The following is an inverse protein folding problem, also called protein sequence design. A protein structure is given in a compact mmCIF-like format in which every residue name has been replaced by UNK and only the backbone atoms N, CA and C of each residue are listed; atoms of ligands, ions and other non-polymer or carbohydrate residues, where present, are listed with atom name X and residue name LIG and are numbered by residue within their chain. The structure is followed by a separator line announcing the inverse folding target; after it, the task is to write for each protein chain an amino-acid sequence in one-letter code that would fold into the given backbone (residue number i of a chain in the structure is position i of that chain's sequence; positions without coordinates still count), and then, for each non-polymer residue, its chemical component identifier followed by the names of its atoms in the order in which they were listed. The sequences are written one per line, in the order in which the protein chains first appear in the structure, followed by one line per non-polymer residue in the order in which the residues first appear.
data_IF_416152512186
#
_entry.id   IF_416152512186
#
_cell.length_a   1.000
_cell.length_b   1.000
_cell.length_c   1.000
_cell.angle_alpha   90.00
_cell.angle_beta   90.00
_cell.angle_gamma   90.00
#
_symmetry.space_group_name_H-M   'P 1'
#
loop_
_entity.id
_entity.type
_entity.pdbx_description
1 polymer ?
#
# COMPACT_ATOMS: atom_id res chain seq x y z
N UNK A 1 -7.27 61.96 -3.95
CA UNK A 1 -7.65 60.36 -3.35
C UNK A 1 -7.61 59.35 -4.80
N UNK A 2 -6.05 59.67 -5.41
CA UNK A 2 -5.81 58.20 -6.61
C UNK A 2 -4.30 57.69 -5.80
N UNK A 3 -3.77 58.22 -5.13
CA UNK A 3 -2.55 57.87 -4.45
C UNK A 3 -2.41 56.52 -3.67
N UNK A 4 -3.73 56.58 -2.76
CA UNK A 4 -3.62 55.77 -1.98
C UNK A 4 -4.10 54.34 -1.81
N UNK A 5 -4.57 54.24 -3.31
CA UNK A 5 -5.29 52.97 -3.49
C UNK A 5 -3.58 51.76 -3.94
N UNK A 6 -2.78 52.24 -4.59
CA UNK A 6 -1.44 52.03 -5.19
C UNK A 6 -0.54 51.63 -3.84
N UNK A 7 -1.06 51.53 -2.88
CA UNK A 7 0.08 50.74 -1.51
C UNK A 7 -0.95 49.67 -1.34
N UNK A 8 -2.21 49.22 -1.41
CA UNK A 8 -2.45 48.43 -0.62
C UNK A 8 -2.46 46.84 -1.57
N UNK A 9 -1.80 47.10 -2.65
CA UNK A 9 -1.89 45.82 -3.65
C UNK A 9 -0.76 44.91 -3.89
N UNK A 10 0.06 45.64 -2.81
CA UNK A 10 1.72 44.76 -2.42
C UNK A 10 2.16 44.36 -2.04
N UNK A 11 1.25 43.72 -0.58
CA UNK A 11 1.35 42.82 0.64
C UNK A 11 0.59 41.81 0.43
N UNK A 12 0.11 41.15 -0.35
CA UNK A 12 -0.52 39.63 -1.15
C UNK A 12 -0.10 39.04 -1.21
N UNK A 13 1.70 39.18 -1.47
CA UNK A 13 2.34 38.35 -1.98
C UNK A 13 3.57 37.44 -1.58
N UNK A 14 3.94 37.43 -0.36
CA UNK A 14 4.49 37.11 0.53
C UNK A 14 4.29 36.09 1.35
N UNK A 15 3.26 34.68 1.29
CA UNK A 15 3.15 33.64 1.88
C UNK A 15 3.08 32.20 0.48
N UNK A 16 4.31 32.54 -0.09
CA UNK A 16 4.90 30.96 -0.31
C UNK A 16 5.56 30.24 1.18
N UNK A 17 5.02 29.56 1.72
CA UNK A 17 4.93 28.94 2.65
C UNK A 17 5.96 27.75 2.31
N UNK A 18 6.89 27.58 2.26
CA UNK A 18 7.92 26.47 1.74
C UNK A 18 7.45 25.41 2.57
N UNK A 19 6.72 24.90 1.73
CA UNK A 19 6.47 23.14 2.19
C UNK A 19 8.05 22.46 2.24
N UNK A 20 8.12 22.57 3.26
CA UNK A 20 9.63 21.68 3.57
C UNK A 20 9.33 19.94 3.24
N UNK A 21 9.31 19.42 2.05
CA UNK A 21 9.07 18.48 1.64
C UNK A 21 10.04 17.30 3.06
N UNK A 22 8.99 17.18 4.41
CA UNK A 22 9.53 16.23 5.19
C UNK A 22 9.60 14.46 4.55
N UNK A 23 10.26 14.49 4.50
CA UNK A 23 10.55 12.87 4.14
C UNK A 23 9.19 11.99 4.60
N UNK A 24 8.49 11.89 3.76
CA UNK A 24 6.85 10.91 4.19
C UNK A 24 6.90 9.67 4.60
N UNK A 25 6.64 9.75 6.03
CA UNK A 25 6.76 8.66 6.74
C UNK A 25 5.72 7.86 6.20
N UNK A 26 6.17 6.16 5.82
CA UNK A 26 4.83 5.64 5.00
C UNK A 26 3.61 5.38 6.07
N UNK A 27 2.69 5.30 6.00
CA UNK A 27 1.57 5.84 6.53
C UNK A 27 0.18 4.96 5.91
N UNK A 28 0.07 3.17 6.72
CA UNK A 28 -0.54 2.13 6.36
C UNK A 28 -2.14 2.91 6.19
N UNK A 29 -2.77 3.77 6.47
CA UNK A 29 -3.88 4.28 6.21
C UNK A 29 -3.75 5.35 4.89
N UNK A 30 -3.09 5.93 4.73
CA UNK A 30 -2.54 6.64 3.55
C UNK A 30 -2.42 5.91 2.03
N UNK A 31 -1.60 4.60 2.29
CA UNK A 31 -1.44 3.55 1.47
C UNK A 31 -2.95 3.05 0.65
N UNK A 32 -3.50 2.48 2.33
CA UNK A 32 -4.99 1.84 1.86
C UNK A 32 -5.93 3.02 0.98
N UNK A 33 -5.68 3.91 1.40
CA UNK A 33 -6.75 4.96 0.52
C UNK A 33 -6.35 5.14 -0.60
N UNK A 34 -5.21 5.21 -1.05
CA UNK A 34 -4.42 5.65 -2.30
C UNK A 34 -4.93 4.37 -3.33
N UNK A 35 -4.45 3.02 -2.32
CA UNK A 35 -4.93 1.82 -3.61
C UNK A 35 -6.83 1.58 -3.61
N UNK A 36 -7.41 2.02 -2.48
CA UNK A 36 -8.89 2.14 -2.69
C UNK A 36 -9.07 3.22 -3.98
N UNK A 37 -8.88 4.15 -4.06
CA UNK A 37 -8.58 5.14 -5.05
C UNK A 37 -8.40 4.76 -6.52
N UNK A 38 -7.34 4.22 -6.45
CA UNK A 38 -6.63 3.47 -7.64
C UNK A 38 -7.80 2.35 -8.30
N UNK A 39 -7.47 1.41 -7.28
CA UNK A 39 -8.72 0.38 -7.63
C UNK A 39 -10.54 0.85 -8.63
N UNK A 40 -10.92 1.68 -7.23
CA UNK A 40 -12.22 2.77 -8.26
C UNK A 40 -11.92 2.96 -9.28
N UNK A 41 -10.94 3.52 -9.60
CA UNK A 41 -10.65 4.38 -11.37
C UNK A 41 -10.60 2.99 -12.18
N UNK A 42 -9.73 2.21 -11.79
CA UNK A 42 -8.99 1.19 -13.01
C UNK A 42 -10.03 0.43 -13.39
N UNK A 43 -10.94 -0.26 -11.89
CA UNK A 43 -12.48 -1.21 -12.63
C UNK A 43 -13.66 -0.29 -12.75
N UNK A 44 -13.44 0.67 -12.84
CA UNK A 44 -14.49 1.83 -13.04
C UNK A 44 -15.21 1.47 -12.24
N UNK A 45 -15.62 1.33 -10.51
CA UNK A 45 -16.33 1.07 -9.64
C UNK A 45 -17.46 1.99 -9.30
N UNK A 46 -18.84 1.98 -9.42
CA UNK A 46 -19.65 3.10 -8.77
C UNK A 46 -19.51 2.84 -7.18
N UNK A 47 -19.92 4.70 -6.79
CA UNK A 47 -19.69 4.69 -5.05
C UNK A 47 -20.15 3.29 -4.36
N UNK A 48 -21.84 2.86 -4.97
CA UNK A 48 -22.80 1.72 -4.17
C UNK A 48 -21.64 0.34 -4.63
N UNK A 49 -20.86 -0.02 -5.51
CA UNK A 49 -19.73 -1.06 -5.76
C UNK A 49 -19.01 -1.34 -4.65
N UNK A 50 -18.39 0.48 -4.72
CA UNK A 50 -17.25 0.85 -3.67
C UNK A 50 -17.61 0.73 -2.63
N UNK A 51 -18.57 0.84 -1.93
CA UNK A 51 -19.23 0.90 -0.35
C UNK A 51 -19.22 -0.90 0.26
N UNK A 52 -19.83 -1.25 -1.16
CA UNK A 52 -19.80 -2.81 -0.51
C UNK A 52 -18.75 -3.60 -0.80
N UNK A 53 -17.50 -3.35 -2.11
CA UNK A 53 -16.53 -3.93 -2.17
C UNK A 53 -15.75 -3.89 -1.50
N UNK A 54 -15.06 -2.41 -0.76
CA UNK A 54 -13.44 -2.49 0.25
C UNK A 54 -14.15 -2.61 1.38
N UNK A 55 -15.09 -2.44 2.11
CA UNK A 55 -14.97 -3.60 3.24
C UNK A 55 -14.66 -4.72 3.11
N UNK A 56 -15.24 -5.30 2.43
CA UNK A 56 -14.56 -6.98 2.14
C UNK A 56 -12.95 -7.49 1.77
N UNK A 57 -12.58 -6.18 0.98
CA UNK A 57 -11.39 -6.26 1.00
C UNK A 57 -10.42 -5.88 2.06
N UNK A 58 -10.61 -4.95 2.78
CA UNK A 58 -9.76 -4.54 3.89
C UNK A 58 -10.30 -5.74 5.17
N UNK A 59 -11.09 -6.27 5.44
CA UNK A 59 -11.21 -7.93 6.08
C UNK A 59 -10.42 -8.68 5.39
N UNK A 60 -10.59 -9.04 4.09
CA UNK A 60 -9.44 -10.06 3.54
C UNK A 60 -8.30 -9.81 3.92
N UNK A 61 -7.40 -8.56 3.44
CA UNK A 61 -6.17 -7.96 4.06
C UNK A 61 -6.08 -7.91 5.32
N UNK A 62 -6.18 -7.78 6.44
CA UNK A 62 -6.39 -8.12 8.14
C UNK A 62 -6.03 -9.73 8.02
N UNK A 63 -7.00 -10.47 7.50
CA UNK A 63 -6.83 -11.83 7.82
C UNK A 63 -4.99 -12.42 7.11
N UNK A 64 -4.92 -11.68 6.10
CA UNK A 64 -3.75 -12.30 5.18
C UNK A 64 -2.43 -11.53 6.24
N UNK A 65 -2.93 -10.47 6.61
CA UNK A 65 -1.88 -9.56 7.24
C UNK A 65 -1.32 -10.79 8.50
N UNK A 66 -2.29 -10.98 9.53
CA UNK A 66 -2.35 -11.93 10.74
C UNK A 66 -1.78 -13.49 10.25
N UNK A 67 -2.06 -13.68 9.05
CA UNK A 67 -1.22 -14.73 8.61
C UNK A 67 0.35 -14.42 8.53
N UNK A 68 0.87 -13.49 7.54
CA UNK A 68 1.77 -13.23 7.15
C UNK A 68 3.17 -12.87 8.61
N UNK A 69 2.25 -12.46 9.58
CA UNK A 69 2.47 -11.85 11.02
C UNK A 69 3.27 -13.12 11.16
N UNK A 70 2.76 -14.31 11.48
CA UNK A 70 2.68 -15.49 11.73
C UNK A 70 4.09 -16.38 11.26
N UNK A 71 4.00 -16.36 9.78
CA UNK A 71 4.79 -16.72 9.57
C UNK A 71 6.35 -16.24 9.38
N UNK A 72 6.33 -14.95 9.63
CA UNK A 72 7.17 -14.08 10.19
C UNK A 72 7.74 -13.85 11.43
N UNK A 73 6.41 -14.18 12.53
CA UNK A 73 7.42 -14.39 13.94
C UNK A 73 7.86 -16.04 13.94
N UNK A 74 7.70 -16.90 12.95
CA UNK A 74 7.65 -18.26 13.52
C UNK A 74 9.02 -18.61 12.52
N UNK A 75 9.11 -18.14 11.34
CA UNK A 75 10.60 -18.78 10.54
C UNK A 75 11.44 -17.40 10.47
N UNK A 76 11.50 -16.31 11.39
CA UNK A 76 12.61 -15.03 11.14
C UNK A 76 13.80 -15.73 11.14
N UNK A 77 14.54 -16.86 11.97
CA UNK A 77 15.45 -17.17 12.57
C UNK A 77 15.42 -18.68 11.38
N UNK A 78 16.59 -18.57 10.63
CA UNK A 78 17.15 -20.59 10.19
C UNK A 78 17.20 -21.15 11.71
N UNK A 79 16.72 -22.21 11.63
CA UNK A 79 17.06 -23.18 12.85
C UNK A 79 18.30 -23.60 12.36
N UNK A 80 18.84 -24.19 13.64
CA UNK A 80 20.53 -24.61 13.32
C UNK A 80 19.91 -26.66 13.00
N UNK A 81 19.12 -27.22 13.90
CA UNK A 81 18.68 -28.48 13.28
C UNK A 81 18.04 -28.49 12.34
N UNK A 82 18.26 -29.41 11.02
CA UNK A 82 18.10 -30.30 9.95
C UNK A 82 16.22 -30.60 9.91
N UNK A 83 16.14 -30.88 11.43
CA UNK A 83 14.88 -31.34 12.19
C UNK A 83 13.89 -30.18 11.97
N UNK A 84 13.94 -29.28 12.40
CA UNK A 84 13.79 -27.93 13.37
C UNK A 84 13.49 -27.14 11.76
N UNK A 85 14.80 -27.04 10.71
CA UNK A 85 14.29 -26.87 9.40
C UNK A 85 13.75 -27.17 8.35
N UNK A 86 13.13 -28.49 8.66
CA UNK A 86 11.96 -29.09 8.32
C UNK A 86 10.62 -28.64 7.99
N UNK A 87 10.60 -28.53 9.69
CA UNK A 87 9.51 -28.22 10.42
C UNK A 87 8.68 -26.99 10.12
N UNK A 88 9.71 -26.02 9.97
CA UNK A 88 9.80 -24.69 9.70
C UNK A 88 9.08 -24.41 8.12
N UNK A 89 9.69 -25.29 7.07
CA UNK A 89 9.28 -25.24 6.07
C UNK A 89 8.41 -25.64 5.46
N UNK A 90 7.64 -26.68 6.25
CA UNK A 90 6.60 -27.97 6.55
C UNK A 90 5.21 -26.63 6.83
N UNK A 91 5.62 -25.88 7.86
CA UNK A 91 4.34 -24.93 8.54
C UNK A 91 4.20 -23.64 8.06
N UNK A 92 5.69 -22.97 6.99
CA UNK A 92 5.40 -22.02 5.79
C UNK A 92 4.57 -22.83 4.80
N UNK A 93 4.37 -23.75 4.58
CA UNK A 93 3.65 -24.26 3.36
C UNK A 93 2.13 -24.16 3.51
N UNK A 94 1.65 -24.74 5.06
CA UNK A 94 0.63 -24.91 6.07
C UNK A 94 0.00 -23.28 5.66
N UNK A 95 0.53 -21.97 6.10
CA UNK A 95 0.05 -20.88 6.29
C UNK A 95 -0.29 -20.70 4.81
N UNK A 96 0.49 -20.66 3.68
CA UNK A 96 0.83 -20.59 2.70
C UNK A 96 -0.64 -21.32 1.82
N UNK A 97 -1.26 -22.04 2.13
CA UNK A 97 -2.42 -22.92 2.26
C UNK A 97 -3.65 -21.98 2.68
N UNK A 98 -3.08 -21.56 3.52
CA UNK A 98 -4.28 -20.50 4.42
C UNK A 98 -4.51 -19.32 4.13
N UNK A 99 -3.31 -18.54 3.34
CA UNK A 99 -3.44 -17.57 2.84
C UNK A 99 -4.10 -17.33 1.58
N UNK A 100 -4.39 -18.90 0.68
CA UNK A 100 -4.84 -19.03 -0.78
C UNK A 100 -6.31 -19.48 -0.26
N UNK A 101 -7.02 -20.10 0.84
CA UNK A 101 -7.87 -20.26 2.00
C UNK A 101 -8.94 -19.19 1.28
N UNK A 102 -7.92 -17.91 2.32
CA UNK A 102 -9.08 -16.52 2.72
C UNK A 102 -8.96 -15.84 1.30
N UNK A 103 -7.82 -16.12 0.91
CA UNK A 103 -8.24 -15.20 -0.32
C UNK A 103 -9.36 -15.83 -1.47
N UNK A 104 -9.65 -17.16 -1.58
CA UNK A 104 -10.30 -17.91 -2.73
C UNK A 104 -11.77 -17.80 -1.93
N UNK A 105 -11.63 -17.32 -0.33
CA UNK A 105 -12.98 -17.27 -0.05
C UNK A 105 -13.79 -15.65 -0.01
N UNK A 106 -12.85 -14.93 -0.08
CA UNK A 106 -12.95 -13.18 -0.28
C UNK A 106 -13.21 -12.92 -1.96
N UNK A 107 -12.60 -13.89 -2.64
CA UNK A 107 -13.03 -13.97 -4.12
C UNK A 107 -14.16 -13.97 -4.17
N UNK A 108 -14.83 -15.48 -3.25
CA UNK A 108 -16.20 -15.48 -3.81
C UNK A 108 -17.56 -14.62 -2.96
N UNK A 109 -17.04 -13.80 -1.73
CA UNK A 109 -17.66 -13.02 -1.31
C UNK A 109 -17.57 -11.84 -2.37
N UNK A 110 -16.43 -11.16 -3.02
CA UNK A 110 -16.75 -10.51 -4.07
C UNK A 110 -17.45 -10.13 -5.37
N UNK A 111 -17.56 -11.67 -6.17
CA UNK A 111 -19.15 -12.31 -6.41
C UNK A 111 -20.40 -11.91 -6.54
N UNK A 112 -20.20 -11.87 -4.49
CA UNK A 112 -22.00 -11.78 -4.30
C UNK A 112 -22.33 -10.02 -4.29
N UNK A 113 -21.64 -9.03 -4.61
CA UNK A 113 -21.28 -7.67 -4.69
C UNK A 113 -21.03 -6.99 -5.75
N UNK A 114 -20.30 -7.42 -6.51
CA UNK A 114 -19.81 -6.92 -8.00
C UNK A 114 -20.00 -7.74 -9.61
N UNK A 115 -20.24 -7.83 -10.66
CA UNK A 115 -20.22 -8.44 -11.48
C UNK A 115 -18.23 -9.23 -11.55
N UNK A 116 -18.64 -10.39 -11.91
CA UNK A 116 -17.69 -11.20 -12.45
C UNK A 116 -16.18 -10.41 -13.24
N UNK A 117 -16.43 -9.66 -14.41
CA UNK A 117 -15.50 -8.80 -15.27
C UNK A 117 -15.10 -8.16 -14.21
N UNK A 118 -16.01 -7.42 -13.32
CA UNK A 118 -15.53 -6.40 -12.30
C UNK A 118 -14.81 -6.77 -10.80
N UNK A 119 -14.72 -8.13 -10.79
CA UNK A 119 -13.95 -9.01 -9.44
C UNK A 119 -12.35 -8.72 -10.48
N UNK A 120 -12.53 -9.57 -11.55
CA UNK A 120 -11.09 -9.71 -12.25
C UNK A 120 -10.92 -8.44 -12.26
N UNK A 121 -11.31 -7.18 -13.14
CA UNK A 121 -10.99 -5.74 -12.72
C UNK A 121 -10.22 -5.38 -11.66
N UNK A 122 -11.04 -5.14 -10.53
CA UNK A 122 -10.05 -5.07 -9.06
C UNK A 122 -9.07 -6.21 -8.47
N UNK A 123 -9.33 -7.45 -9.24
CA UNK A 123 -8.02 -8.29 -8.73
C UNK A 123 -6.37 -7.81 -10.22
N UNK A 124 -6.90 -7.62 -10.97
CA UNK A 124 -5.54 -6.72 -11.93
C UNK A 124 -5.46 -5.39 -11.33
N UNK A 125 -6.46 -4.64 -10.69
CA UNK A 125 -6.08 -3.34 -10.33
C UNK A 125 -4.95 -3.62 -9.19
N UNK A 126 -5.46 -4.58 -7.98
CA UNK A 126 -4.96 -4.40 -7.02
C UNK A 126 -2.87 -4.96 -6.88
N UNK A 127 -3.19 -6.00 -8.10
CA UNK A 127 -1.78 -6.58 -8.62
C UNK A 127 -0.84 -5.21 -9.22
N UNK A 128 -1.41 -4.86 -10.09
CA UNK A 128 -1.15 -3.21 -10.78
C UNK A 128 -0.49 -2.06 -9.51
N UNK A 129 -1.35 -1.80 -8.54
CA UNK A 129 -0.74 -1.09 -7.55
C UNK A 129 0.35 -1.47 -6.70
N UNK A 130 0.18 -2.72 -6.39
CA UNK A 130 1.53 -2.99 -5.57
C UNK A 130 2.60 -3.28 -5.88
N UNK A 131 2.99 -3.78 -7.56
CA UNK A 131 3.77 -3.64 -8.60
C UNK A 131 4.54 -2.00 -8.20
N UNK A 132 3.42 -1.13 -8.73
CA UNK A 132 3.93 0.57 -8.59
C UNK A 132 4.53 0.74 -7.18
N UNK A 133 3.83 0.69 -6.50
CA UNK A 133 4.22 1.04 -4.76
C UNK A 133 5.52 0.46 -4.91
N UNK A 134 5.76 -1.01 -4.44
CA UNK A 134 7.41 -1.64 -4.67
C UNK A 134 8.21 -0.81 -5.59
N UNK A 135 7.89 -0.99 -7.13
CA UNK A 135 8.91 0.24 -7.77
C UNK A 135 9.27 1.52 -7.74
N UNK A 136 8.18 2.03 -6.60
CA UNK A 136 8.79 3.07 -6.43
C UNK A 136 9.10 3.29 -5.19
N UNK A 137 9.31 2.49 -4.21
CA UNK A 137 9.85 2.52 -2.83
C UNK A 137 11.37 1.76 -3.34
N UNK A 138 11.63 0.72 -4.09
CA UNK A 138 12.71 0.49 -4.87
C UNK A 138 13.36 1.56 -5.46
N UNK A 139 13.27 2.41 -6.09
CA UNK A 139 13.89 4.14 -6.54
C UNK A 139 14.16 4.80 -5.78
N UNK A 140 13.48 5.28 -4.61
CA UNK A 140 13.72 5.73 -3.53
C UNK A 140 14.50 5.70 -2.72
N UNK A 141 14.83 4.22 -2.34
CA UNK A 141 16.06 3.84 -1.84
C UNK A 141 17.16 4.12 -3.00
N UNK A 142 17.65 3.96 -4.02
CA UNK A 142 18.15 3.82 -4.22
C UNK A 142 19.22 5.45 -4.60
N UNK A 143 18.10 6.46 -4.75
CA UNK A 143 18.11 7.98 -4.52
C UNK A 143 18.59 8.37 -3.25
N UNK A 144 18.28 7.45 -1.83
CA UNK A 144 18.85 7.68 -0.80
C UNK A 144 20.07 7.33 -0.30
N UNK A 145 20.97 5.92 -0.89
CA UNK A 145 22.22 5.42 -0.96
C UNK A 145 22.95 6.21 -1.38
N UNK A 146 22.78 6.97 -2.94
CA UNK A 146 23.16 7.71 -3.77
C UNK A 146 23.66 9.17 -2.87
N UNK A 147 22.64 9.81 -2.17
CA UNK A 147 23.46 11.07 -1.38
C UNK A 147 23.44 11.12 -0.46
N UNK A 148 23.69 9.46 -0.11
CA UNK A 148 24.74 9.55 1.67
C UNK A 148 26.19 9.10 1.34
N UNK A 149 26.42 8.63 -0.05
CA UNK A 149 27.45 8.41 -0.60
C UNK A 149 28.66 9.65 -0.66
N UNK A 150 27.42 11.03 -0.76
CA UNK A 150 28.35 11.71 -1.98
C UNK A 150 28.65 13.00 -0.51
N UNK A 151 27.85 12.98 0.74
CA UNK A 151 28.61 13.53 1.88
C UNK A 151 30.29 13.64 2.39
N UNK A 152 30.81 14.69 2.04
CA UNK A 152 32.39 14.36 2.82
C UNK A 152 32.10 14.24 3.88
N UNK A 153 32.72 13.36 4.76
CA UNK A 153 33.08 13.19 6.04
C UNK A 153 34.17 14.38 6.85
N UNK A 154 33.43 15.37 7.60
CA UNK A 154 34.21 16.41 8.10
C UNK A 154 34.58 15.75 9.78
#
# INVERSE_FOLDING_TARGET
MKRLLLSLSIVMFLSVSAFADEPQKFSPEKFQADMEQFITQEACLTPEEAAKFFPLLREMHKKQRAIQMQIKKECKIKPVDEVECKKCVQKRDVYELELKNIQQTYHNKFFCVLPASKVYDVIKAEDRFHRRAFKNWSQNKEHKDHQHKHQPKK
#
